data_IF_498901504343
#
_entry.id   IF_498901504343
#
_cell.length_a   1.000
_cell.length_b   1.000
_cell.length_c   1.000
_cell.angle_alpha   90.00
_cell.angle_beta   90.00
_cell.angle_gamma   90.00
#
_symmetry.space_group_name_H-M   'P 1'
#
loop_
_entity.id
_entity.type
_entity.pdbx_description
1 polymer ?
#
# COMPACT_ATOMS: atom_id res chain seq x y z
N UNK A 1 -20.16 32.35 12.85
CA UNK A 1 -19.33 31.40 13.06
C UNK A 1 -18.89 30.94 11.37
N UNK A 2 -19.54 31.27 10.35
CA UNK A 2 -19.97 30.33 9.47
C UNK A 2 -18.55 31.51 8.07
N UNK A 3 -18.86 33.36 8.66
CA UNK A 3 -18.30 34.15 7.74
C UNK A 3 -16.56 34.01 8.35
N UNK A 4 -16.09 33.48 9.52
CA UNK A 4 -14.56 33.33 9.59
C UNK A 4 -14.20 32.74 8.65
N UNK A 5 -15.07 31.50 8.02
CA UNK A 5 -14.50 30.47 7.10
C UNK A 5 -14.57 30.98 5.63
N UNK A 6 -14.90 31.51 5.16
CA UNK A 6 -14.75 32.08 4.27
C UNK A 6 -14.00 32.95 3.69
N UNK A 7 -13.03 34.37 4.58
CA UNK A 7 -12.18 34.87 4.48
C UNK A 7 -10.75 34.32 4.91
N UNK A 8 -10.80 33.13 5.76
CA UNK A 8 -9.68 32.13 5.79
C UNK A 8 -9.96 31.16 4.40
N UNK A 9 -10.55 30.68 3.86
CA UNK A 9 -10.50 30.11 2.39
C UNK A 9 -10.32 31.08 2.00
N UNK A 10 -10.48 31.99 1.21
CA UNK A 10 -10.18 32.97 0.25
C UNK A 10 -8.59 33.63 0.23
N UNK A 11 -8.44 33.78 1.65
CA UNK A 11 -6.82 33.94 1.82
C UNK A 11 -6.20 32.67 1.56
N UNK A 12 -6.58 31.63 1.77
CA UNK A 12 -5.59 30.10 1.12
C UNK A 12 -5.64 30.24 -0.18
N UNK A 13 -6.97 30.40 -0.89
CA UNK A 13 -6.95 30.23 -1.82
C UNK A 13 -6.06 31.30 -3.08
N UNK A 14 -6.19 32.26 -2.40
CA UNK A 14 -4.84 33.67 -3.20
C UNK A 14 -3.72 33.31 -2.64
N UNK A 15 -3.21 32.59 -1.57
CA UNK A 15 -1.95 32.28 -1.34
C UNK A 15 -1.50 31.24 -1.85
N UNK A 16 -2.60 30.44 -2.43
CA UNK A 16 -2.23 28.65 -3.29
C UNK A 16 -2.22 28.78 -4.97
N UNK A 17 -3.20 29.81 -5.21
CA UNK A 17 -3.00 30.41 -6.82
C UNK A 17 -1.93 31.29 -7.55
N UNK A 18 -1.01 31.98 -6.79
CA UNK A 18 0.34 31.96 -6.96
C UNK A 18 1.15 30.76 -7.07
N UNK A 19 0.65 29.55 -6.84
CA UNK A 19 1.57 28.24 -6.72
C UNK A 19 0.77 27.40 -8.13
N UNK A 20 -0.02 27.72 -9.02
CA UNK A 20 -0.90 27.07 -9.86
C UNK A 20 -1.68 26.33 -9.20
N UNK A 21 -2.30 26.49 -7.77
CA UNK A 21 -2.90 25.08 -7.40
C UNK A 21 -4.55 26.09 -7.04
N UNK A 22 -5.26 25.03 -8.19
CA UNK A 22 -6.61 25.10 -7.51
C UNK A 22 -7.22 24.66 -6.24
N UNK A 23 -7.80 25.23 -5.06
CA UNK A 23 -8.36 24.70 -4.26
C UNK A 23 -9.82 24.38 -4.44
N UNK A 24 -10.53 23.10 -3.99
CA UNK A 24 -11.87 22.83 -4.44
C UNK A 24 -11.96 22.01 -3.04
N UNK A 25 -12.55 22.66 -2.23
CA UNK A 25 -13.60 22.52 -0.94
C UNK A 25 -15.00 21.55 -1.27
N UNK A 26 -14.66 20.61 -0.30
CA UNK A 26 -16.18 19.32 -0.74
C UNK A 26 -17.27 20.65 -0.03
N UNK A 27 -18.55 19.78 -0.36
CA UNK A 27 -19.69 20.85 0.86
C UNK A 27 -19.91 20.25 2.17
N UNK A 28 -19.72 21.20 3.00
CA UNK A 28 -20.33 20.79 3.91
C UNK A 28 -21.40 19.23 4.32
N UNK A 29 -20.75 18.76 5.72
CA UNK A 29 -21.31 17.37 5.87
C UNK A 29 -21.40 16.61 5.09
N UNK A 30 -20.73 16.36 3.83
CA UNK A 30 -20.78 15.60 2.94
C UNK A 30 -19.37 14.65 2.67
N UNK A 31 -18.93 13.97 3.84
CA UNK A 31 -17.95 12.95 3.85
C UNK A 31 -17.97 12.06 2.47
N UNK A 32 -18.78 11.36 1.89
CA UNK A 32 -18.89 10.49 0.96
C UNK A 32 -18.13 11.29 -0.11
N UNK A 33 -18.13 12.36 -0.04
CA UNK A 33 -16.92 13.15 -1.52
C UNK A 33 -15.42 12.92 -1.04
N UNK A 34 -14.80 12.39 0.57
CA UNK A 34 -13.72 12.32 1.02
C UNK A 34 -13.49 10.64 1.11
N UNK A 35 -14.52 10.19 0.52
CA UNK A 35 -14.33 8.19 0.75
C UNK A 35 -12.58 7.51 0.93
N UNK A 36 -12.16 8.01 -0.20
CA UNK A 36 -10.68 7.29 -0.77
C UNK A 36 -9.63 7.81 0.46
N UNK A 37 -9.59 9.25 0.58
CA UNK A 37 -8.61 9.75 1.45
C UNK A 37 -9.17 9.40 3.03
N UNK A 38 -10.19 9.29 3.25
CA UNK A 38 -10.90 9.47 4.75
C UNK A 38 -10.76 7.90 5.15
N UNK A 39 -10.80 6.94 4.20
CA UNK A 39 -10.37 5.50 4.49
C UNK A 39 -9.33 5.54 4.72
N UNK A 40 -8.54 5.82 3.87
CA UNK A 40 -6.57 5.74 4.20
C UNK A 40 -6.54 6.30 5.33
N UNK A 41 -6.95 7.44 5.66
CA UNK A 41 -6.79 8.17 7.38
C UNK A 41 -6.88 7.54 8.39
N UNK A 42 -8.40 7.06 8.30
CA UNK A 42 -9.06 6.08 9.38
C UNK A 42 -8.37 4.82 9.47
N UNK A 43 -7.68 4.12 8.37
CA UNK A 43 -7.10 2.74 8.81
C UNK A 43 -5.67 3.43 9.12
N UNK A 44 -5.27 4.48 8.93
CA UNK A 44 -3.85 4.87 9.17
C UNK A 44 -3.84 5.28 10.85
N UNK A 45 -4.67 6.34 11.60
CA UNK A 45 -4.99 6.34 12.60
C UNK A 45 -5.49 4.66 13.54
N UNK A 46 -6.48 4.19 13.02
CA UNK A 46 -6.25 2.88 13.36
C UNK A 46 -4.96 1.90 14.19
N UNK A 47 -4.19 1.81 13.12
CA UNK A 47 -2.91 1.41 12.75
C UNK A 47 -1.70 2.01 14.02
N UNK A 48 -1.54 3.78 13.83
CA UNK A 48 -0.86 4.50 14.43
C UNK A 48 -1.15 4.45 15.63
N UNK A 49 -2.53 4.80 16.56
CA UNK A 49 -3.01 4.32 17.83
C UNK A 49 -2.38 3.16 18.70
N UNK A 50 -2.14 2.09 17.75
CA UNK A 50 -1.64 0.77 18.36
C UNK A 50 -0.31 0.61 18.84
N UNK A 51 0.20 1.18 18.04
CA UNK A 51 1.82 1.04 17.76
C UNK A 51 2.36 2.06 18.56
N UNK A 52 1.67 3.31 18.69
CA UNK A 52 2.03 3.87 19.34
C UNK A 52 2.30 3.60 20.96
N UNK A 53 0.65 3.25 21.13
CA UNK A 53 -0.02 2.81 22.65
C UNK A 53 0.43 4.26 23.42
N UNK A 54 0.89 3.96 24.58
CA UNK A 54 1.23 4.85 25.71
C UNK A 54 2.47 5.55 25.53
N UNK A 55 3.46 5.28 24.52
CA UNK A 55 4.66 5.80 24.07
C UNK A 55 4.76 7.30 23.95
N UNK A 56 4.97 8.02 25.00
CA UNK A 56 5.42 9.67 24.74
C UNK A 56 6.39 10.25 23.89
N UNK A 57 6.21 10.62 22.50
CA UNK A 57 6.67 11.09 21.50
C UNK A 57 6.70 12.11 21.54
N UNK A 58 8.17 12.71 20.93
CA UNK A 58 8.84 14.21 21.11
C UNK A 58 7.85 14.56 19.41
N UNK A 59 7.31 16.10 19.14
CA UNK A 59 7.10 16.70 17.62
C UNK A 59 8.09 15.80 16.54
N UNK A 60 8.98 16.05 16.94
CA UNK A 60 10.36 15.32 15.65
C UNK A 60 10.08 14.15 15.57
N UNK A 61 9.82 13.15 16.44
CA UNK A 61 9.79 11.49 16.83
C UNK A 61 8.10 11.35 16.19
N UNK A 62 7.32 12.01 16.02
CA UNK A 62 5.84 11.86 15.85
C UNK A 62 6.28 12.47 14.36
N UNK A 63 6.64 13.38 13.70
CA UNK A 63 6.44 13.96 12.96
C UNK A 63 7.27 12.85 11.79
N UNK A 64 8.74 12.41 12.12
CA UNK A 64 9.36 11.51 11.37
C UNK A 64 8.48 10.18 11.02
N UNK A 65 8.10 9.74 12.14
CA UNK A 65 7.04 8.27 11.65
C UNK A 65 5.97 8.71 10.81
N UNK A 66 5.34 9.94 11.13
CA UNK A 66 4.14 10.34 10.47
C UNK A 66 4.63 10.19 8.61
N UNK A 67 6.08 10.71 8.28
CA UNK A 67 6.67 10.97 7.06
C UNK A 67 6.99 9.57 6.89
N UNK A 68 7.38 8.25 7.30
CA UNK A 68 7.72 7.49 6.89
C UNK A 68 6.00 6.81 6.94
N UNK A 69 5.29 6.58 7.55
CA UNK A 69 4.43 5.85 7.48
C UNK A 69 3.46 6.43 6.08
N UNK A 70 3.93 7.41 5.80
CA UNK A 70 3.17 8.23 4.09
C UNK A 70 3.91 7.64 3.32
N UNK A 71 4.93 7.28 3.17
CA UNK A 71 6.25 6.38 2.24
C UNK A 71 5.47 5.13 1.69
N UNK A 72 5.05 4.61 3.43
CA UNK A 72 4.54 3.05 3.46
C UNK A 72 3.47 3.08 2.56
N UNK A 73 2.36 4.19 2.91
CA UNK A 73 0.98 4.01 2.09
C UNK A 73 1.14 4.18 0.86
N UNK A 74 2.44 5.18 0.09
CA UNK A 74 2.16 5.77 -0.99
C UNK A 74 2.93 4.73 -2.02
N UNK A 75 3.82 3.63 -1.29
CA UNK A 75 4.77 2.73 -1.95
C UNK A 75 3.49 1.43 -2.19
N UNK A 76 2.53 1.45 -1.93
CA UNK A 76 1.55 0.66 -1.99
C UNK A 76 1.01 0.08 -3.82
N UNK A 77 1.56 -1.33 -4.31
CA UNK A 77 1.13 -1.69 -5.35
C UNK A 77 -0.25 -1.45 -5.52
N UNK A 78 -0.70 -0.48 -7.27
CA UNK A 78 -1.95 -0.33 -7.19
C UNK A 78 -2.05 -1.58 -8.52
N UNK A 79 -1.44 -1.93 -10.05
CA UNK A 79 -1.31 -2.33 -11.12
C UNK A 79 -0.28 -2.53 -11.80
N UNK A 80 0.17 -3.52 -12.57
CA UNK A 80 1.77 -3.32 -13.42
C UNK A 80 2.00 -1.98 -13.91
N UNK A 81 2.82 -1.40 -13.51
CA UNK A 81 3.83 -0.27 -14.42
C UNK A 81 3.74 -0.38 -16.03
N UNK A 82 4.10 -1.70 -16.40
CA UNK A 82 4.54 -2.27 -17.96
C UNK A 82 4.02 -3.28 -18.04
N UNK A 83 3.54 -3.35 -19.21
CA UNK A 83 2.91 -4.98 -20.02
C UNK A 83 4.46 -6.01 -19.95
N UNK A 84 5.68 -5.18 -20.04
CA UNK A 84 6.68 -5.85 -20.09
C UNK A 84 6.45 -7.31 -19.28
N UNK A 85 6.71 -9.00 -19.03
CA UNK A 85 6.71 -9.63 -18.36
C UNK A 85 7.98 -10.06 -17.69
N UNK A 86 9.31 -9.03 -18.26
CA UNK A 86 10.32 -9.34 -17.36
C UNK A 86 10.69 -7.80 -16.50
N UNK A 87 9.40 -7.10 -16.40
CA UNK A 87 9.70 -5.90 -15.18
C UNK A 87 8.83 -6.48 -14.24
N UNK A 88 9.14 -6.33 -13.09
CA UNK A 88 8.33 -6.67 -11.76
C UNK A 88 7.97 -5.25 -11.28
N UNK A 89 7.88 -4.17 -11.65
CA UNK A 89 7.36 -2.97 -10.91
C UNK A 89 6.33 -2.83 -11.19
N UNK A 90 5.37 -2.22 -10.06
CA UNK A 90 3.99 -1.72 -9.97
C UNK A 90 4.11 -0.35 -10.23
N UNK A 91 2.71 -0.07 -10.65
CA UNK A 91 2.46 2.00 -10.20
C UNK A 91 2.03 2.01 -9.23
N UNK A 92 2.54 3.03 -8.37
CA UNK A 92 2.12 3.39 -6.87
C UNK A 92 1.44 4.77 -6.82
N UNK A 93 0.84 5.42 -5.74
CA UNK A 93 0.61 6.15 -5.43
C UNK A 93 1.73 7.45 -5.52
N UNK A 94 2.76 7.46 -4.93
CA UNK A 94 3.84 7.93 -5.24
C UNK A 94 4.45 8.09 -6.99
N UNK A 95 4.14 7.84 -7.51
CA UNK A 95 4.55 7.90 -9.17
C UNK A 95 3.33 9.28 -9.30
N UNK A 96 2.24 9.41 -8.80
CA UNK A 96 1.57 10.66 -8.96
C UNK A 96 1.84 11.75 -8.32
N UNK A 97 2.72 11.53 -7.20
CA UNK A 97 3.05 12.69 -6.27
C UNK A 97 4.42 13.04 -6.40
N UNK A 98 4.70 12.12 -6.68
CA UNK A 98 6.73 12.68 -6.71
C UNK A 98 7.25 12.73 -8.12
N UNK A 99 6.25 11.46 -8.92
CA UNK A 99 6.98 11.02 -9.84
C UNK A 99 7.35 9.89 -10.40
N UNK A 100 7.88 9.66 -8.87
CA UNK A 100 9.38 7.94 -8.42
C UNK A 100 8.18 7.38 -7.58
N UNK A 101 8.97 6.00 -7.55
CA UNK A 101 8.31 5.03 -6.84
C UNK A 101 8.91 5.55 -5.49
N UNK A 102 8.18 5.84 -4.50
CA UNK A 102 8.24 5.70 -2.74
C UNK A 102 9.77 4.78 -1.99
N UNK A 103 10.52 5.82 -1.91
CA UNK A 103 11.92 4.84 -1.49
C UNK A 103 11.88 4.78 0.29
N UNK A 104 12.09 3.95 0.98
CA UNK A 104 12.42 3.56 2.08
C UNK A 104 13.82 3.20 2.06
N UNK A 105 14.52 3.63 2.86
CA UNK A 105 16.11 2.90 3.46
C UNK A 105 15.85 1.79 4.02
N UNK A 106 15.88 0.13 3.55
CA UNK A 106 16.04 -0.91 4.43
C UNK A 106 16.77 -1.10 5.76
N UNK A 107 16.35 -1.28 7.01
CA UNK A 107 17.03 -1.57 8.30
C UNK A 107 17.00 -2.73 8.54
N UNK A 108 17.77 -3.38 9.53
CA UNK A 108 17.59 -4.28 9.96
C UNK A 108 16.17 -4.79 10.94
N UNK A 109 15.45 -6.09 11.10
CA UNK A 109 13.97 -6.02 11.64
C UNK A 109 14.95 -6.06 13.18
N UNK A 110 14.00 -5.15 14.17
CA UNK A 110 13.78 -4.58 15.54
C UNK A 110 12.73 -5.41 16.08
N UNK A 111 12.17 -6.57 15.48
CA UNK A 111 10.58 -6.73 16.15
C UNK A 111 11.10 -7.91 17.29
N UNK A 112 12.45 -8.56 17.28
CA UNK A 112 12.98 -9.51 18.29
C UNK A 112 13.39 -8.83 19.35
N UNK A 113 14.38 -7.74 19.07
CA UNK A 113 14.94 -6.66 19.67
C UNK A 113 14.19 -6.28 21.40
N UNK A 114 15.15 -6.67 22.79
CA UNK A 114 14.69 -5.90 23.89
C UNK A 114 15.00 -4.16 23.30
N UNK A 115 14.49 -3.27 23.22
CA UNK A 115 15.15 -2.13 23.37
C UNK A 115 14.90 -0.78 24.26
N UNK A 116 16.06 -0.71 24.81
CA UNK A 116 16.07 0.42 25.98
C UNK A 116 15.16 1.68 25.81
N UNK A 117 14.59 2.05 26.32
CA UNK A 117 14.26 3.81 26.35
C UNK A 117 15.14 4.65 26.05
N UNK A 118 16.24 4.54 25.97
CA UNK A 118 17.27 5.46 25.86
C UNK A 118 17.56 5.39 24.44
N UNK A 119 17.32 4.31 23.63
CA UNK A 119 17.37 4.64 22.19
C UNK A 119 16.09 4.78 21.39
N UNK A 120 15.67 6.23 21.55
CA UNK A 120 14.46 6.69 20.93
C UNK A 120 14.36 6.48 19.44
N UNK A 121 15.36 6.62 18.50
CA UNK A 121 15.60 6.41 17.41
C UNK A 121 14.83 5.23 17.02
N UNK A 122 15.56 4.06 17.55
CA UNK A 122 15.29 2.92 17.71
C UNK A 122 14.17 2.33 17.85
N UNK A 123 13.06 3.18 18.68
CA UNK A 123 11.01 3.05 18.84
C UNK A 123 10.74 3.19 17.65
N UNK A 124 11.05 4.71 17.31
CA UNK A 124 10.26 5.28 15.95
C UNK A 124 10.81 4.13 15.23
N UNK A 125 12.05 3.58 14.55
CA UNK A 125 11.79 2.36 13.42
C UNK A 125 11.64 1.16 13.99
N UNK A 126 11.05 0.58 15.35
CA UNK A 126 10.18 -0.59 15.88
C UNK A 126 8.49 0.00 15.45
N UNK A 127 8.16 0.67 15.94
CA UNK A 127 6.86 1.46 15.49
C UNK A 127 6.42 1.61 14.24
N UNK A 128 7.68 1.68 13.20
CA UNK A 128 7.09 1.41 11.70
C UNK A 128 7.00 0.49 11.23
N UNK A 129 8.12 -0.55 11.49
CA UNK A 129 7.68 -2.19 11.05
C UNK A 129 6.65 -2.84 11.89
N UNK A 130 6.60 -2.14 13.07
CA UNK A 130 4.62 -2.60 13.60
C UNK A 130 4.12 -2.45 13.05
N UNK A 131 4.05 -0.91 12.38
CA UNK A 131 3.04 0.00 11.94
C UNK A 131 2.65 -0.91 10.37
N UNK A 132 3.78 -1.20 9.82
CA UNK A 132 4.04 -1.81 7.99
C UNK A 132 3.33 -3.12 8.62
N UNK A 133 4.02 -4.27 8.91
CA UNK A 133 3.29 -5.45 9.52
C UNK A 133 1.76 -5.73 9.72
N UNK A 134 1.59 -4.86 10.99
CA UNK A 134 -0.37 -4.56 10.11
C UNK A 134 -0.88 -3.85 9.26
N UNK A 135 -0.52 -3.12 8.52
CA UNK A 135 -1.50 -2.04 7.75
C UNK A 135 -1.24 -3.18 6.42
N UNK A 136 0.06 -3.70 5.81
CA UNK A 136 0.46 -4.30 4.53
C UNK A 136 -0.28 -5.62 4.87
N UNK A 137 -0.63 -6.60 5.80
CA UNK A 137 -1.45 -7.98 6.15
C UNK A 137 -3.26 -6.95 5.69
N UNK A 138 -3.19 -6.37 6.38
CA UNK A 138 -5.06 -5.72 6.14
C UNK A 138 -4.67 -5.51 4.72
N UNK A 139 -3.87 -4.11 4.05
CA UNK A 139 -3.65 -4.30 2.79
C UNK A 139 -4.09 -5.13 1.68
N UNK A 140 -3.32 -6.50 1.74
CA UNK A 140 -2.92 -7.48 0.97
C UNK A 140 -4.69 -8.23 1.27
N UNK A 141 -5.03 -8.46 2.86
CA UNK A 141 -6.47 -8.84 2.73
C UNK A 141 -7.45 -7.86 2.03
N UNK A 142 -7.39 -6.93 1.48
CA UNK A 142 -8.52 -6.19 0.85
C UNK A 142 -7.93 -6.38 -0.64
N UNK A 143 -7.26 -6.60 -1.33
CA UNK A 143 -7.23 -7.02 -2.41
C UNK A 143 -7.15 -8.49 -2.82
N UNK A 144 -7.56 -9.07 -1.77
CA UNK A 144 -8.01 -10.84 -2.21
C UNK A 144 -9.60 -10.51 -2.33
N UNK A 145 -9.47 -10.62 -3.72
CA UNK A 145 -11.18 -11.24 -4.13
C UNK A 145 -11.62 -12.06 -3.05
N UNK A 146 -12.53 -11.95 -2.39
CA UNK A 146 -13.74 -12.96 -1.83
C UNK A 146 -14.23 -13.92 -3.17
N UNK A 147 -13.48 -14.99 -3.72
CA UNK A 147 -14.34 -15.92 -4.81
C UNK A 147 -15.53 -16.26 -4.47
N UNK A 148 -16.93 -16.17 -4.84
CA UNK A 148 -18.03 -16.58 -4.32
C UNK A 148 -18.08 -18.33 -5.14
N UNK A 149 -17.91 -18.88 -4.46
CA UNK A 149 -18.26 -20.21 -5.01
C UNK A 149 -19.19 -20.28 -6.46
N UNK A 150 -19.85 -19.38 -6.66
CA UNK A 150 -20.26 -19.68 -7.91
C UNK A 150 -20.16 -18.76 -9.11
N UNK A 151 -18.71 -18.33 -9.26
CA UNK A 151 -18.02 -18.00 -10.50
C UNK A 151 -16.39 -18.39 -10.75
N UNK A 152 -16.50 -18.83 -12.00
CA UNK A 152 -15.29 -19.20 -12.22
C UNK A 152 -14.13 -18.20 -11.79
N UNK A 153 -13.04 -18.88 -11.90
CA UNK A 153 -11.83 -18.00 -11.19
C UNK A 153 -11.51 -17.39 -12.00
N UNK A 154 -11.55 -15.86 -11.50
CA UNK A 154 -10.55 -14.99 -12.76
C UNK A 154 -9.61 -15.84 -13.25
N UNK A 155 -9.75 -15.43 -14.82
CA UNK A 155 -8.37 -16.01 -15.75
C UNK A 155 -6.82 -15.69 -15.24
N UNK A 156 -6.25 -16.55 -14.80
CA UNK A 156 -4.98 -16.20 -14.23
C UNK A 156 -4.40 -16.42 -15.67
N UNK A 157 -3.59 -15.74 -15.99
CA UNK A 157 -2.35 -15.61 -16.84
C UNK A 157 -0.90 -15.60 -17.04
N UNK A 158 -0.17 -16.55 -17.74
CA UNK A 158 1.49 -16.26 -17.88
C UNK A 158 0.94 -14.80 -17.97
N UNK A 159 2.64 -14.23 -17.53
CA UNK A 159 2.92 -12.78 -17.79
C UNK A 159 1.95 -11.41 -16.27
N UNK A 160 0.84 -12.38 -15.69
CA UNK A 160 0.47 -11.67 -14.32
C UNK A 160 1.57 -11.06 -13.13
N UNK A 161 1.27 -9.85 -12.99
CA UNK A 161 2.36 -8.95 -12.17
C UNK A 161 1.61 -10.08 -10.65
N UNK A 162 2.33 -10.20 -9.70
CA UNK A 162 1.51 -10.66 -8.14
C UNK A 162 2.50 -10.33 -7.53
N UNK A 163 1.56 -10.23 -6.14
CA UNK A 163 2.66 -9.93 -4.82
C UNK A 163 2.95 -11.30 -4.24
N UNK A 164 4.07 -11.87 -3.85
CA UNK A 164 4.05 -12.73 -2.69
C UNK A 164 3.57 -12.51 -1.57
N UNK A 165 3.05 -13.55 -0.61
CA UNK A 165 2.77 -13.41 0.62
C UNK A 165 3.91 -13.65 1.40
N UNK A 166 4.60 -12.76 1.78
CA UNK A 166 5.97 -12.80 2.73
C UNK A 166 5.58 -12.53 4.20
N UNK A 167 5.86 -13.32 5.45
CA UNK A 167 5.89 -12.36 7.03
C UNK A 167 6.95 -12.03 6.89
N UNK A 168 7.19 -10.89 7.37
CA UNK A 168 8.24 -10.04 7.73
C UNK A 168 9.46 -9.35 6.58
N UNK A 169 8.79 -8.74 5.53
CA UNK A 169 8.91 -7.95 4.54
C UNK A 169 9.25 -6.50 5.13
N UNK A 170 10.58 -5.98 5.23
CA UNK A 170 10.84 -4.19 5.34
C UNK A 170 9.51 -3.50 4.58
N UNK A 171 9.42 -2.64 5.42
CA UNK A 171 9.03 -1.20 5.21
C UNK A 171 9.19 -0.83 3.76
N UNK A 172 7.40 -1.18 3.48
CA UNK A 172 7.65 -0.36 1.76
C UNK A 172 8.21 -0.78 0.98
N UNK A 173 8.87 -2.29 0.89
CA UNK A 173 9.08 -3.32 0.20
C UNK A 173 8.25 -4.36 -0.18
N UNK A 174 7.47 -4.80 -1.54
CA UNK A 174 6.59 -5.47 -1.58
C UNK A 174 7.37 -6.47 -2.76
N UNK A 175 7.08 -7.85 -2.20
CA UNK A 175 7.96 -8.58 -3.05
C UNK A 175 6.91 -9.41 -4.24
N UNK A 176 7.03 -8.63 -5.66
CA UNK A 176 6.63 -8.44 -6.95
C UNK A 176 7.01 -9.78 -7.39
N UNK A 177 6.28 -10.40 -8.08
CA UNK A 177 6.65 -11.37 -9.26
C UNK A 177 6.10 -11.98 -10.08
N UNK A 178 6.71 -12.51 -11.35
CA UNK A 178 5.76 -12.28 -12.81
C UNK A 178 5.53 -14.10 -12.84
N UNK A 179 4.05 -14.53 -12.94
CA UNK A 179 3.63 -15.51 -13.12
C UNK A 179 4.47 -16.30 -14.69
N UNK A 180 5.20 -17.33 -14.77
CA UNK A 180 5.70 -17.80 -16.10
C UNK A 180 5.29 -19.16 -16.33
N UNK A 181 4.30 -19.89 -15.50
CA UNK A 181 3.68 -20.95 -15.44
C UNK A 181 2.80 -21.17 -14.57
N UNK A 182 1.67 -21.73 -15.27
CA UNK A 182 0.03 -21.96 -14.56
C UNK A 182 -0.17 -23.70 -14.53
N UNK A 183 -0.60 -24.36 -13.70
CA UNK A 183 -0.53 -26.19 -13.60
C UNK A 183 -2.22 -25.84 -13.22
N UNK A 184 -3.01 -26.65 -14.17
CA UNK A 184 -4.48 -26.76 -13.68
C UNK A 184 -4.26 -28.07 -13.17
N UNK A 185 -4.88 -28.36 -12.53
CA UNK A 185 -5.83 -29.48 -12.24
C UNK A 185 -6.65 -30.06 -13.01
N UNK A 186 -7.06 -31.33 -12.30
CA UNK A 186 -7.91 -32.22 -13.33
C UNK A 186 -8.91 -31.68 -13.58
N UNK A 187 -9.48 -30.70 -12.85
CA UNK A 187 -10.98 -29.97 -13.00
C UNK A 187 -10.77 -28.80 -13.49
N UNK A 188 -9.48 -28.61 -14.20
CA UNK A 188 -9.36 -27.56 -15.18
C UNK A 188 -8.97 -25.95 -14.49
N UNK A 189 -8.86 -26.36 -13.28
CA UNK A 189 -8.72 -25.06 -12.12
C UNK A 189 -7.06 -25.29 -12.01
N UNK A 190 -6.67 -23.65 -12.09
CA UNK A 190 -5.76 -23.54 -11.43
C UNK A 190 -5.19 -23.00 -9.99
N UNK A 191 -4.25 -23.89 -9.19
CA UNK A 191 -4.13 -23.83 -8.06
C UNK A 191 -3.27 -23.72 -7.37
N UNK A 192 -2.23 -23.78 -8.27
CA UNK A 192 -0.60 -23.60 -8.46
C UNK A 192 0.25 -23.04 -9.46
N UNK A 193 0.96 -22.03 -9.30
CA UNK A 193 1.75 -21.58 -10.33
C UNK A 193 3.75 -21.68 -10.65
N UNK A 194 4.02 -21.38 -10.68
CA UNK A 194 5.22 -21.00 -11.06
C UNK A 194 5.67 -19.48 -11.79
N UNK A 195 6.45 -18.52 -10.31
CA UNK A 195 6.94 -17.70 -10.28
C UNK A 195 8.46 -17.41 -10.20
N UNK A 196 8.39 -15.99 -10.97
CA UNK A 196 10.00 -15.48 -11.14
C UNK A 196 9.57 -14.44 -10.47
N UNK A 197 10.55 -14.68 -9.31
CA UNK A 197 10.98 -13.29 -8.75
C UNK A 197 12.84 -12.74 -8.34
N UNK A 198 12.75 -11.67 -8.71
CA UNK A 198 14.11 -11.45 -9.35
C UNK A 198 14.99 -12.75 -9.80
N UNK A 199 15.91 -13.18 -9.27
CA UNK A 199 16.84 -14.23 -9.93
C UNK A 199 16.09 -15.99 -9.86
N UNK A 200 15.34 -15.81 -8.96
CA UNK A 200 14.82 -16.64 -8.41
C UNK A 200 13.51 -17.61 -9.12
N UNK A 201 13.31 -18.69 -9.48
CA UNK A 201 11.75 -19.54 -9.71
C UNK A 201 11.57 -19.99 -8.84
N UNK A 202 9.87 -20.25 -8.36
CA UNK A 202 9.56 -20.97 -7.05
C UNK A 202 8.20 -21.14 -7.51
N UNK A 203 7.71 -22.39 -7.41
CA UNK A 203 6.33 -22.92 -7.33
C UNK A 203 5.69 -22.46 -6.22
N UNK A 204 4.72 -21.31 -6.25
CA UNK A 204 3.45 -21.15 -5.07
C UNK A 204 2.37 -21.57 -5.35
N UNK A 205 1.28 -21.81 -3.79
CA UNK A 205 -0.15 -21.91 -4.16
C UNK A 205 -0.67 -20.65 -4.61
N UNK A 206 -2.09 -20.67 -4.98
CA UNK A 206 -2.15 -19.32 -5.19
C UNK A 206 -3.22 -18.46 -3.96
N UNK A 207 -2.98 -19.08 -3.38
CA UNK A 207 -3.23 -18.83 -1.82
C UNK A 207 -2.88 -17.63 -1.02
N UNK A 208 -1.31 -17.73 -1.33
CA UNK A 208 -0.03 -16.87 -1.11
C UNK A 208 0.26 -16.14 -1.79
N UNK A 209 -0.72 -15.53 -3.08
CA UNK A 209 -0.19 -14.95 -4.39
C UNK A 209 -1.47 -13.70 -4.01
N UNK A 210 -1.10 -12.59 -4.48
CA UNK A 210 -2.51 -11.26 -4.70
C UNK A 210 -1.92 -10.88 -6.30
N UNK A 211 -2.87 -11.58 -7.31
CA UNK A 211 -2.84 -11.01 -8.72
C UNK A 211 -3.24 -9.40 -8.80
N UNK A 212 -2.30 -8.59 -9.21
CA UNK A 212 -2.97 -7.44 -9.78
C UNK A 212 -3.47 -7.38 -11.35
N UNK A 213 -4.12 -6.97 -11.30
CA UNK A 213 -4.73 -6.93 -12.53
C UNK A 213 -5.00 -5.52 -13.47
N UNK A 214 -4.62 -6.40 -14.05
CA UNK A 214 -4.44 -4.70 -15.67
C UNK A 214 -6.37 -4.04 -15.89
N UNK A 215 -7.19 -3.39 -15.54
CA UNK A 215 -8.04 -3.10 -15.42
C UNK A 215 -8.89 -3.34 -17.54
N UNK A 216 -8.07 -3.65 -18.46
CA UNK A 216 -7.94 -3.56 -19.51
C UNK A 216 -8.80 -5.21 -19.37
N UNK A 217 -8.64 -6.38 -18.90
CA UNK A 217 -9.72 -7.49 -18.80
C UNK A 217 -11.03 -7.28 -18.64
N UNK A 218 -11.76 -6.40 -18.10
CA UNK A 218 -12.71 -5.98 -17.72
C UNK A 218 -14.02 -5.65 -18.58
N UNK A 219 -13.58 -5.36 -19.53
CA UNK A 219 -14.26 -4.60 -20.79
C UNK A 219 -14.85 -5.75 -21.49
N UNK A 220 -14.98 -7.20 -21.81
CA UNK A 220 -15.26 -7.48 -22.54
C UNK A 220 -16.16 -9.15 -21.74
N UNK A 221 -17.42 -8.43 -21.70
CA UNK A 221 -18.65 -8.90 -20.93
C UNK A 221 -20.03 -8.27 -21.44
#
# INVERSE_FOLDING_TARGET
MFQRSSDYNRTIAEALASTGTEWRFNPPAAPHFGGIWEAAVKSTKHHIRRVIGDTKLTFEELSTLLCQVEACLNSRPLIPLTDDPTDNKALTPAHFLIHSASFIIPEPSLIDEIIPVLKRWKIVQLMLQHFWQRWSREYLQSLQQRQKWTHRTSQINIGDLVILRCENTPPAQWPLARIIHVYPGDDGLVRVVKVKFNNSVMIRPLSKLIILNNVSNQSSQ
#
